data_IF_751145359038
#
_entry.id   IF_751145359038
#
_cell.length_a   1.000
_cell.length_b   1.000
_cell.length_c   1.000
_cell.angle_alpha   90.00
_cell.angle_beta   90.00
_cell.angle_gamma   90.00
#
_symmetry.space_group_name_H-M   'P 1'
#
loop_
_entity.id
_entity.type
_entity.pdbx_description
1 polymer ?
#
# COMPACT_ATOMS: atom_id res chain seq x y z
N UNK A 1 3.09 -7.21 2.81
CA UNK A 1 2.99 -8.71 2.55
C UNK A 1 3.90 -8.80 1.10
N UNK A 2 5.45 -9.44 1.21
CA UNK A 2 6.01 -9.28 -0.06
C UNK A 2 6.33 -11.15 -0.45
N UNK A 3 5.20 -11.76 -0.76
CA UNK A 3 5.69 -12.43 -1.51
C UNK A 3 5.52 -12.34 -2.76
N UNK A 4 6.22 -12.89 -3.37
CA UNK A 4 6.87 -12.66 -4.93
C UNK A 4 5.71 -13.15 -5.97
N UNK A 5 5.13 -14.38 -5.46
CA UNK A 5 4.67 -15.38 -6.78
C UNK A 5 3.22 -15.00 -6.63
N UNK A 6 2.19 -14.95 -6.89
CA UNK A 6 0.74 -14.84 -6.74
C UNK A 6 0.05 -16.16 -6.47
N UNK A 7 0.56 -17.36 -6.77
CA UNK A 7 -0.02 -18.56 -6.18
C UNK A 7 0.29 -18.29 -4.63
N UNK A 8 1.24 -18.43 -4.45
CA UNK A 8 2.21 -18.44 -3.02
C UNK A 8 1.61 -16.92 -2.12
N UNK A 9 1.29 -16.14 -2.68
CA UNK A 9 0.63 -15.05 -1.67
C UNK A 9 -0.78 -15.24 -1.31
N UNK A 10 -1.86 -16.12 -2.30
CA UNK A 10 -3.21 -16.49 -2.60
C UNK A 10 -3.03 -17.72 -1.77
N UNK A 11 -2.37 -18.01 -1.63
CA UNK A 11 -2.42 -19.87 -0.38
C UNK A 11 -2.14 -18.99 0.75
N UNK A 12 -0.76 -18.39 1.16
CA UNK A 12 -1.17 -17.75 2.68
C UNK A 12 -2.02 -16.97 2.76
N UNK A 13 -2.76 -16.24 1.82
CA UNK A 13 -3.96 -15.59 2.55
C UNK A 13 -5.10 -16.71 2.88
N UNK A 14 -5.34 -17.48 1.90
CA UNK A 14 -6.26 -18.93 2.41
C UNK A 14 -6.12 -19.14 3.35
N UNK A 15 -5.11 -19.77 3.86
CA UNK A 15 -4.39 -20.49 5.26
C UNK A 15 -4.81 -19.52 6.40
N UNK A 16 -4.71 -18.12 6.43
CA UNK A 16 -4.71 -16.81 7.62
C UNK A 16 -6.52 -16.55 7.52
N UNK A 17 -6.91 -16.69 6.77
CA UNK A 17 -8.21 -15.70 6.36
C UNK A 17 -9.07 -16.37 7.62
N UNK A 18 -9.40 -17.32 8.06
CA UNK A 18 -10.24 -17.76 9.06
C UNK A 18 -9.97 -17.03 10.30
N UNK A 19 -8.68 -17.27 10.82
CA UNK A 19 -8.62 -16.52 12.17
C UNK A 19 -8.14 -15.23 11.95
N UNK A 20 -8.11 -14.84 10.84
CA UNK A 20 -8.05 -12.78 10.76
C UNK A 20 -9.45 -12.18 10.75
N UNK A 21 -10.41 -13.19 10.39
CA UNK A 21 -11.95 -12.59 9.90
C UNK A 21 -12.73 -12.88 11.48
N UNK A 22 -12.05 -13.44 12.13
CA UNK A 22 -12.57 -13.50 13.82
C UNK A 22 -11.90 -12.57 14.89
N UNK A 23 -10.79 -11.63 14.27
CA UNK A 23 -10.39 -10.49 15.33
C UNK A 23 -11.31 -10.02 15.21
N UNK A 24 -11.50 -8.97 16.41
CA UNK A 24 -12.48 -8.06 16.63
C UNK A 24 -11.48 -6.78 17.47
N UNK A 25 -12.37 -5.27 17.29
CA UNK A 25 -12.20 -4.30 17.89
C UNK A 25 -10.75 -3.77 17.44
N UNK A 26 -9.99 -3.86 16.25
CA UNK A 26 -9.31 -3.69 15.45
C UNK A 26 -9.78 -3.71 14.07
N UNK A 27 -8.94 -2.89 13.28
CA UNK A 27 -8.76 -2.52 11.78
C UNK A 27 -7.82 -3.39 11.13
N UNK A 28 -8.29 -4.08 10.03
CA UNK A 28 -7.68 -5.12 9.35
C UNK A 28 -7.25 -4.71 7.90
N UNK A 29 -6.01 -4.60 7.67
CA UNK A 29 -5.70 -3.77 6.21
C UNK A 29 -4.49 -4.79 6.04
N UNK A 30 -4.81 -5.50 4.50
CA UNK A 30 -3.59 -6.58 3.54
C UNK A 30 -3.30 -5.36 2.87
N UNK A 31 -1.91 -5.24 2.32
CA UNK A 31 -1.41 -4.59 1.40
C UNK A 31 -0.69 -5.60 0.64
N UNK A 32 -0.97 -5.95 -0.13
CA UNK A 32 -0.37 -6.83 -0.78
C UNK A 32 0.13 -6.48 -2.14
N UNK A 33 1.40 -7.59 -3.31
CA UNK A 33 2.00 -6.53 -4.21
C UNK A 33 0.69 -6.57 -5.04
N UNK A 34 1.29 -5.28 -6.26
CA UNK A 34 0.44 -5.18 -7.11
C UNK A 34 -0.39 -5.93 -8.03
N UNK A 35 0.88 -7.19 -8.59
CA UNK A 35 -0.19 -8.10 -9.44
C UNK A 35 -1.00 -9.00 -9.05
N UNK A 36 -1.00 -8.94 -7.42
CA UNK A 36 -2.46 -9.63 -7.28
C UNK A 36 -3.13 -8.51 -6.75
N UNK A 37 -3.38 -7.49 -6.71
CA UNK A 37 -4.56 -6.39 -5.89
C UNK A 37 -5.92 -6.80 -5.86
N UNK A 38 -5.86 -6.87 -7.57
CA UNK A 38 -7.86 -7.76 -8.02
C UNK A 38 -7.95 -8.85 -7.72
N UNK A 39 -6.73 -9.95 -7.37
CA UNK A 39 -7.51 -11.38 -7.10
C UNK A 39 -7.89 -11.23 -5.33
N UNK A 40 -7.16 -10.37 -4.37
CA UNK A 40 -7.26 -9.80 -3.16
C UNK A 40 -8.36 -9.14 -3.14
N UNK A 41 -9.06 -8.43 -4.09
CA UNK A 41 -10.47 -7.48 -3.76
C UNK A 41 -11.38 -8.68 -3.84
N UNK A 42 -11.10 -9.44 -4.72
CA UNK A 42 -12.72 -10.52 -4.82
C UNK A 42 -12.15 -11.55 -3.70
N UNK A 43 -11.28 -11.90 -3.08
CA UNK A 43 -11.18 -12.63 -1.77
C UNK A 43 -11.60 -12.18 -0.57
N UNK A 44 -11.13 -11.01 -0.34
CA UNK A 44 -11.67 -9.82 0.37
C UNK A 44 -12.80 -9.41 0.46
N UNK A 45 -13.80 -9.14 -0.47
CA UNK A 45 -14.99 -9.05 -0.90
C UNK A 45 -15.96 -9.50 0.51
N UNK A 46 -16.06 -10.61 1.02
CA UNK A 46 -16.92 -11.25 2.26
C UNK A 46 -16.39 -11.39 3.08
N UNK A 47 -15.33 -10.36 3.12
CA UNK A 47 -14.49 -10.54 4.59
C UNK A 47 -14.64 -8.85 5.23
N UNK A 48 -14.54 -8.26 6.48
CA UNK A 48 -13.76 -7.13 6.85
C UNK A 48 -12.66 -6.77 6.81
N UNK A 49 -12.23 -7.55 5.78
CA UNK A 49 -10.66 -7.32 6.15
C UNK A 49 -10.60 -5.88 4.95
N UNK A 50 -9.87 -4.80 5.08
CA UNK A 50 -9.27 -3.99 4.05
C UNK A 50 -8.41 -4.18 3.34
N UNK A 51 -8.08 -3.64 1.41
CA UNK A 51 -7.36 -3.86 0.74
C UNK A 51 -6.54 -2.94 0.72
N UNK A 52 -5.49 -2.62 0.85
CA UNK A 52 -4.58 -1.45 0.69
C UNK A 52 -3.15 -2.08 -0.57
N UNK A 53 -2.95 -0.81 -1.48
CA UNK A 53 -1.66 -0.68 -2.04
C UNK A 53 -0.35 -0.76 -1.35
N UNK A 54 1.05 -0.82 -1.58
CA UNK A 54 1.80 -0.95 -1.26
C UNK A 54 2.94 0.27 -1.51
N UNK A 55 1.90 1.13 -2.66
CA UNK A 55 2.55 2.64 -3.48
C UNK A 55 1.65 3.23 -4.50
N UNK A 56 1.22 4.29 -4.54
CA UNK A 56 0.89 5.15 -5.63
C UNK A 56 1.80 6.08 -6.21
N UNK A 57 1.60 6.60 -7.49
CA UNK A 57 2.53 7.50 -7.99
C UNK A 57 1.08 8.99 -8.01
N UNK A 58 1.77 9.90 -8.21
CA UNK A 58 1.02 11.48 -7.82
C UNK A 58 -0.12 12.02 -8.82
N UNK A 59 0.34 11.23 -10.39
CA UNK A 59 -0.69 12.06 -11.24
C UNK A 59 -1.30 10.75 -11.39
N UNK A 60 -2.09 11.05 -12.02
CA UNK A 60 -3.83 10.48 -12.57
C UNK A 60 -3.62 10.08 -13.99
N UNK A 61 -2.73 10.38 -15.07
CA UNK A 61 -2.10 9.71 -15.70
C UNK A 61 -1.31 10.29 -16.44
N UNK A 62 -0.08 9.93 -17.62
CA UNK A 62 0.39 11.02 -18.34
C UNK A 62 1.33 9.57 -19.05
N UNK A 63 2.93 9.91 -19.01
CA UNK A 63 4.05 9.46 -19.25
C UNK A 63 4.90 8.75 -18.16
N UNK A 64 4.25 8.22 -17.50
CA UNK A 64 4.93 7.26 -16.21
C UNK A 64 4.71 5.44 -16.03
N UNK A 65 5.59 5.25 -17.41
CA UNK A 65 5.22 3.45 -17.65
C UNK A 65 6.02 3.27 -16.44
N UNK A 66 5.24 1.98 -15.99
CA UNK A 66 5.01 1.28 -14.84
C UNK A 66 4.38 2.26 -13.20
N UNK A 67 4.19 2.95 -13.36
CA UNK A 67 3.80 3.20 -12.09
C UNK A 67 1.87 3.26 -11.99
N UNK A 68 1.67 3.62 -11.07
CA UNK A 68 0.37 3.12 -11.01
C UNK A 68 -0.73 4.02 -10.14
N UNK A 69 -1.58 4.90 -10.84
CA UNK A 69 -2.28 6.23 -10.30
C UNK A 69 -2.94 5.49 -9.30
N UNK A 70 -3.39 6.69 -8.80
CA UNK A 70 -4.67 7.08 -7.66
C UNK A 70 -5.79 6.94 -8.09
N UNK A 71 -5.87 6.96 -9.27
CA UNK A 71 -7.46 6.68 -10.18
C UNK A 71 -7.33 4.72 -10.16
N UNK A 72 -6.18 4.35 -10.50
CA UNK A 72 -5.95 2.75 -10.72
C UNK A 72 -6.69 2.15 -9.09
N UNK A 73 -6.26 2.99 -8.28
CA UNK A 73 -6.10 2.05 -7.33
C UNK A 73 -7.53 2.07 -6.36
N UNK A 74 -8.03 3.73 -6.65
CA UNK A 74 -9.46 3.87 -5.79
C UNK A 74 -10.56 2.96 -6.44
N UNK A 75 -10.88 2.55 -7.61
CA UNK A 75 -11.74 1.29 -7.93
C UNK A 75 -11.38 -0.31 -7.23
N UNK A 76 -10.67 -0.40 -6.35
CA UNK A 76 -10.20 -1.30 -6.30
C UNK A 76 -9.25 -1.84 -4.46
N UNK A 77 -8.96 -0.98 -3.90
CA UNK A 77 -8.44 -0.95 -2.75
C UNK A 77 -9.41 0.48 -2.02
N UNK A 78 -9.28 0.73 -0.52
CA UNK A 78 -9.81 1.66 0.41
C UNK A 78 -8.06 2.14 0.89
N UNK A 79 -7.22 1.21 1.28
CA UNK A 79 -5.95 2.40 1.77
C UNK A 79 -4.63 2.27 0.44
N UNK A 80 -4.03 2.80 1.23
CA UNK A 80 -2.34 2.98 -0.34
C UNK A 80 -1.33 3.54 1.21
N UNK A 81 -0.16 2.64 0.99
CA UNK A 81 1.17 2.92 1.86
C UNK A 81 1.81 4.11 1.15
N UNK A 82 2.56 4.79 1.49
CA UNK A 82 2.95 6.12 1.45
C UNK A 82 4.11 6.45 2.08
N UNK A 83 5.61 6.67 1.48
CA UNK A 83 7.10 6.65 2.12
C UNK A 83 7.73 5.83 2.79
N UNK A 84 7.22 4.36 2.36
CA UNK A 84 8.06 3.82 2.85
C UNK A 84 9.47 3.58 3.48
N UNK A 85 9.84 3.18 4.18
CA UNK A 85 11.29 3.59 4.72
C UNK A 85 12.17 2.92 3.45
N UNK A 86 12.47 1.41 2.53
CA UNK A 86 12.46 1.28 1.59
C UNK A 86 12.83 2.31 0.69
N UNK A 87 11.50 3.24 0.29
CA UNK A 87 11.50 3.68 -0.90
C UNK A 87 12.15 5.36 -0.52
N UNK A 88 12.77 5.55 0.78
CA UNK A 88 12.75 7.03 1.13
C UNK A 88 14.44 6.43 1.21
N UNK A 89 14.96 5.37 1.40
CA UNK A 89 16.52 5.36 2.08
C UNK A 89 17.35 5.04 0.87
N UNK A 90 16.62 4.26 -0.44
CA UNK A 90 17.63 3.20 -1.08
C UNK A 90 17.45 3.32 -2.98
N UNK A 91 18.56 3.64 -3.17
CA UNK A 91 18.30 3.81 -4.86
C UNK A 91 18.03 4.93 -5.48
N UNK A 92 18.14 4.50 -6.98
CA UNK A 92 17.72 5.56 -7.91
C UNK A 92 15.74 5.90 -7.97
N UNK A 93 15.26 5.53 -6.62
CA UNK A 93 13.74 6.04 -6.67
C UNK A 93 13.64 6.68 -5.68
N UNK A 94 14.72 6.94 -4.47
CA UNK A 94 14.39 7.64 -3.37
C UNK A 94 13.43 8.65 -3.65
N UNK A 95 12.61 8.97 -2.44
CA UNK A 95 11.19 9.60 -2.46
C UNK A 95 11.71 10.36 -1.61
N UNK A 96 11.41 11.95 -1.97
CA UNK A 96 11.77 13.09 -1.26
C UNK A 96 9.95 13.91 -0.15
N UNK A 97 9.82 14.06 0.34
CA UNK A 97 8.70 14.37 1.34
C UNK A 97 8.12 15.36 0.48
N UNK A 98 8.60 15.68 -0.32
CA UNK A 98 8.01 16.77 -1.41
C UNK A 98 6.87 15.70 -2.45
N UNK A 99 7.44 14.62 -2.92
CA UNK A 99 7.00 13.39 -3.37
C UNK A 99 5.92 12.90 -3.04
N UNK A 100 6.34 12.11 -1.34
CA UNK A 100 5.34 11.63 -0.61
C UNK A 100 4.11 12.91 -0.33
N UNK A 101 4.36 14.04 -0.09
CA UNK A 101 3.29 14.60 0.11
C UNK A 101 2.04 15.19 -1.31
N UNK A 102 2.90 15.22 -2.34
CA UNK A 102 1.84 14.94 -3.81
C UNK A 102 1.30 13.58 -3.99
N UNK A 103 1.89 12.17 -3.35
CA UNK A 103 0.79 11.05 -3.34
C UNK A 103 -0.15 11.09 -2.47
N UNK A 104 0.43 11.94 -0.83
CA UNK A 104 -0.63 11.79 0.06
C UNK A 104 -2.01 12.45 -0.57
N UNK A 105 -1.78 14.06 -1.13
CA UNK A 105 -2.94 14.90 -1.67
C UNK A 105 -2.99 14.01 -2.59
N UNK A 106 -2.92 13.00 -3.87
CA UNK A 106 -3.51 12.44 -4.54
C UNK A 106 -4.42 11.72 -4.30
N UNK A 107 -3.93 10.67 -3.46
CA UNK A 107 -4.28 9.18 -2.62
C UNK A 107 -5.87 10.18 -1.93
N UNK A 108 -5.73 11.19 -1.33
CA UNK A 108 -6.66 11.66 -0.49
C UNK A 108 -7.93 12.49 -1.43
N UNK A 109 -7.42 12.33 -2.51
CA UNK A 109 -8.53 13.50 -3.53
C UNK A 109 -9.21 12.27 -4.09
N UNK A 110 -8.92 11.01 -4.55
CA UNK A 110 -9.46 9.82 -4.65
C UNK A 110 -10.03 9.20 -4.24
N UNK A 111 -10.26 8.97 -2.37
CA UNK A 111 -10.99 8.64 -1.84
C UNK A 111 -9.73 7.30 -0.83
N UNK A 112 -8.60 7.10 -1.70
CA UNK A 112 -7.96 6.25 -0.48
C UNK A 112 -7.47 7.28 0.59
N UNK A 113 -7.42 6.00 1.64
CA UNK A 113 -6.77 6.38 2.84
C UNK A 113 -5.15 6.05 2.85
N UNK A 114 -4.71 7.09 3.36
CA UNK A 114 -3.18 6.67 2.96
C UNK A 114 -2.24 6.23 4.43
N UNK A 115 -1.69 5.15 4.74
CA UNK A 115 -1.07 4.80 5.60
C UNK A 115 0.01 5.54 5.27
N UNK A 116 0.72 6.48 5.99
CA UNK A 116 1.98 7.76 6.13
C UNK A 116 2.63 6.64 6.60
N UNK A 117 3.92 6.31 6.31
CA UNK A 117 5.50 6.05 6.61
C UNK A 117 6.08 7.39 7.35
N UNK A 118 6.47 7.46 8.33
CA UNK A 118 6.88 8.35 8.92
C UNK A 118 8.26 7.74 9.76
N UNK A 119 9.64 8.51 9.61
CA UNK A 119 10.41 7.71 10.39
C UNK A 119 11.77 9.02 10.39
N UNK A 120 12.69 9.03 11.33
CA UNK A 120 13.98 9.48 11.28
C UNK A 120 15.45 8.44 11.10
N UNK A 121 16.18 9.10 10.58
CA UNK A 121 16.81 8.75 10.14
C UNK A 121 18.11 8.14 11.29
N UNK A 122 19.54 7.70 10.89
CA UNK A 122 20.45 7.59 12.85
C UNK A 122 20.95 8.81 13.14
N UNK A 123 20.92 9.41 12.08
CA UNK A 123 21.77 11.05 12.65
C UNK A 123 20.91 11.50 13.42
N UNK A 124 19.58 11.82 12.60
CA UNK A 124 18.55 12.70 13.34
C UNK A 124 18.16 11.71 15.04
N UNK A 125 17.93 10.44 14.81
CA UNK A 125 17.91 9.73 15.99
C UNK A 125 19.18 9.76 17.16
N UNK A 126 20.27 9.80 16.84
CA UNK A 126 21.18 10.24 17.91
C UNK A 126 21.37 11.79 18.33
N UNK A 127 20.92 12.68 17.37
CA UNK A 127 20.99 14.39 17.67
C UNK A 127 19.67 14.68 18.77
N UNK A 128 18.57 13.33 19.12
CA UNK A 128 17.42 13.49 20.24
C UNK A 128 16.35 14.52 19.25
#
# INVERSE_FOLDING_TARGET
>A
MNLGRSDEALAFFRKIRSGLNEIRGVDLVICPPTTVLHQFAELLAPTRIALGAQNAHWEEQGAHTGEISPVMLAGVCQYVILGHSERRATGSNQESDEAINRKLKAALTHGLTPILCLGENLEQNRAG
#
